data_IF_560045136104
#
_entry.id   IF_560045136104
#
_cell.length_a   1.000
_cell.length_b   1.000
_cell.length_c   1.000
_cell.angle_alpha   90.00
_cell.angle_beta   90.00
_cell.angle_gamma   90.00
#
_symmetry.space_group_name_H-M   'P 1'
#
loop_
_entity.id
_entity.type
_entity.pdbx_description
1 polymer ?
#
# COMPACT_ATOMS: atom_id res chain seq x y z
N UNK A 1 21.26 -22.72 -7.26
CA UNK A 1 20.80 -21.50 -7.28
C UNK A 1 20.67 -21.24 -5.58
N UNK A 2 21.14 -20.31 -5.26
CA UNK A 2 21.13 -19.48 -4.36
C UNK A 2 19.86 -19.02 -3.49
N UNK A 3 18.72 -19.93 -2.91
CA UNK A 3 17.79 -18.69 -2.38
C UNK A 3 17.52 -18.47 -1.42
N UNK A 4 18.60 -17.35 -0.89
CA UNK A 4 18.44 -16.74 0.29
C UNK A 4 16.87 -16.33 0.94
N UNK A 5 16.64 -16.22 1.92
CA UNK A 5 15.59 -16.27 2.79
C UNK A 5 14.42 -17.18 1.90
N UNK A 6 14.39 -18.51 2.16
CA UNK A 6 12.94 -19.07 1.70
C UNK A 6 12.17 -19.31 2.65
N UNK A 7 9.85 -18.96 2.20
CA UNK A 7 9.75 -19.68 3.28
C UNK A 7 9.29 -20.91 2.53
N UNK A 8 9.11 -21.80 3.09
CA UNK A 8 8.60 -23.08 2.96
C UNK A 8 7.05 -23.77 4.23
N UNK A 9 5.79 -24.14 2.64
CA UNK A 9 4.61 -24.56 3.36
C UNK A 9 4.97 -26.35 3.30
N UNK A 10 5.28 -27.02 4.22
CA UNK A 10 5.88 -27.94 4.15
C UNK A 10 5.38 -28.92 5.14
N UNK A 11 4.91 -30.89 5.10
CA UNK A 11 4.63 -31.39 6.77
C UNK A 11 5.51 -31.68 6.85
N UNK A 12 5.21 -32.69 8.21
CA UNK A 12 6.39 -33.04 8.99
C UNK A 12 7.58 -33.73 8.54
N UNK A 13 6.89 -34.45 7.48
CA UNK A 13 7.63 -35.46 7.34
C UNK A 13 8.45 -35.39 6.00
N UNK A 14 7.94 -34.43 5.05
CA UNK A 14 8.69 -34.03 4.04
C UNK A 14 9.93 -33.21 4.80
N UNK A 15 9.69 -32.40 6.04
CA UNK A 15 10.52 -31.33 6.17
C UNK A 15 11.70 -32.51 6.84
N UNK A 16 11.77 -33.73 7.66
CA UNK A 16 12.48 -34.51 8.22
C UNK A 16 13.38 -35.42 7.19
N UNK A 17 12.54 -35.44 6.16
CA UNK A 17 13.34 -36.18 5.31
C UNK A 17 14.58 -35.22 4.36
N UNK A 18 13.89 -34.11 4.27
CA UNK A 18 14.99 -33.16 3.68
C UNK A 18 16.04 -32.62 4.29
N UNK A 19 15.92 -32.60 5.73
CA UNK A 19 16.97 -32.36 6.65
C UNK A 19 17.89 -33.39 6.73
N UNK A 20 17.36 -34.61 6.93
CA UNK A 20 18.47 -36.07 6.49
C UNK A 20 18.95 -36.28 5.06
N UNK A 21 18.89 -35.87 4.15
CA UNK A 21 19.24 -35.67 3.10
C UNK A 21 20.43 -34.79 2.87
N UNK A 22 20.33 -33.59 3.39
CA UNK A 22 21.15 -32.15 3.69
C UNK A 22 22.01 -32.66 4.42
N UNK A 23 22.13 -33.17 5.64
CA UNK A 23 22.86 -33.44 6.10
C UNK A 23 23.78 -34.75 5.49
N UNK A 24 23.47 -35.63 5.22
CA UNK A 24 23.98 -36.91 4.12
C UNK A 24 24.95 -35.77 3.24
N UNK A 25 24.73 -35.11 2.30
CA UNK A 25 25.18 -34.41 1.46
C UNK A 25 26.66 -33.60 2.30
N UNK A 26 26.21 -33.44 3.12
CA UNK A 26 27.47 -32.19 4.36
C UNK A 26 26.69 -30.71 3.55
N UNK A 27 25.59 -30.27 3.22
CA UNK A 27 25.18 -29.70 2.77
C UNK A 27 25.04 -28.09 3.75
N UNK A 28 26.29 -27.09 3.78
CA UNK A 28 25.67 -26.04 4.80
C UNK A 28 24.28 -25.63 4.47
N UNK A 29 23.61 -25.37 5.05
CA UNK A 29 22.08 -25.07 5.46
C UNK A 29 22.14 -24.36 6.25
N UNK A 30 21.58 -23.28 6.65
CA UNK A 30 21.00 -22.44 7.82
C UNK A 30 19.35 -23.30 8.38
N UNK A 31 19.50 -23.53 9.94
CA UNK A 31 18.75 -23.88 10.48
C UNK A 31 17.25 -23.59 9.97
N UNK A 32 16.21 -24.41 9.94
CA UNK A 32 14.73 -24.26 9.60
C UNK A 32 14.07 -23.11 10.85
N UNK A 33 13.93 -22.03 11.09
CA UNK A 33 12.68 -21.60 12.25
C UNK A 33 11.41 -22.20 11.37
N UNK A 34 10.75 -22.07 12.31
CA UNK A 34 9.40 -22.51 12.28
C UNK A 34 8.29 -21.23 13.02
N UNK A 35 7.40 -20.98 12.19
CA UNK A 35 6.43 -20.06 12.11
C UNK A 35 5.60 -20.45 13.24
N UNK A 36 5.65 -20.19 14.37
CA UNK A 36 4.28 -20.85 15.49
C UNK A 36 3.69 -19.65 15.95
N UNK A 37 2.85 -19.71 17.16
CA UNK A 37 2.36 -18.43 17.75
C UNK A 37 2.90 -17.81 18.98
N UNK A 38 3.83 -18.51 19.33
CA UNK A 38 4.79 -17.85 20.14
C UNK A 38 6.28 -17.64 19.98
N UNK A 39 6.15 -18.22 18.22
CA UNK A 39 7.38 -17.92 17.94
C UNK A 39 7.64 -17.15 16.44
N UNK A 40 8.27 -16.05 16.42
CA UNK A 40 8.07 -14.87 15.52
C UNK A 40 9.23 -15.53 14.39
N UNK A 41 8.73 -15.02 13.06
CA UNK A 41 10.01 -15.19 12.02
C UNK A 41 10.35 -14.30 11.44
N UNK A 42 12.18 -14.36 10.87
CA UNK A 42 12.22 -12.78 9.92
C UNK A 42 12.09 -13.45 8.22
N UNK A 43 11.87 -12.80 7.82
CA UNK A 43 12.07 -13.20 6.36
C UNK A 43 12.03 -12.06 5.77
N UNK A 44 12.77 -11.92 4.92
CA UNK A 44 13.02 -10.54 3.78
C UNK A 44 12.56 -9.13 4.21
N UNK A 45 13.36 -9.52 5.77
CA UNK A 45 13.43 -8.34 6.52
C UNK A 45 11.93 -7.49 6.89
N UNK A 46 11.23 -9.06 6.78
CA UNK A 46 9.94 -8.22 7.56
C UNK A 46 9.95 -9.44 9.18
N UNK A 47 9.06 -8.54 9.79
CA UNK A 47 8.90 -10.16 11.23
C UNK A 47 7.49 -10.60 10.71
N UNK A 48 7.53 -12.48 10.59
CA UNK A 48 6.13 -13.08 10.88
C UNK A 48 5.95 -13.31 11.80
N UNK A 49 4.61 -13.33 12.30
CA UNK A 49 3.96 -13.71 13.57
C UNK A 49 2.57 -14.54 13.16
N UNK A 50 2.33 -15.33 13.69
CA UNK A 50 0.80 -16.45 13.99
C UNK A 50 0.20 -15.84 14.94
N UNK A 51 -1.17 -15.38 15.08
CA UNK A 51 -2.08 -14.96 15.43
C UNK A 51 -2.58 -16.41 16.26
N UNK A 52 -3.51 -16.30 16.97
CA UNK A 52 -3.90 -17.20 17.70
C UNK A 52 -5.34 -17.77 16.68
N UNK A 53 -5.89 -16.93 16.50
CA UNK A 53 -6.60 -17.19 14.88
C UNK A 53 -6.74 -17.59 14.12
N UNK A 54 -5.27 -17.93 13.81
CA UNK A 54 -4.70 -18.64 12.38
C UNK A 54 -4.18 -17.61 11.92
N UNK A 55 -4.18 -16.29 11.70
CA UNK A 55 -4.11 -15.57 10.69
C UNK A 55 -2.43 -15.22 10.92
N UNK A 56 -1.63 -14.64 9.34
CA UNK A 56 -0.73 -14.38 9.88
C UNK A 56 -0.23 -12.89 9.39
N UNK A 57 0.62 -11.77 10.55
CA UNK A 57 1.10 -10.51 10.29
C UNK A 57 2.26 -11.11 10.00
N UNK A 58 2.43 -9.86 9.01
CA UNK A 58 3.63 -9.92 8.46
C UNK A 58 4.10 -7.87 8.64
N UNK A 59 4.71 -7.77 9.74
CA UNK A 59 5.49 -6.49 9.70
C UNK A 59 7.07 -5.82 9.49
N UNK A 60 7.15 -4.76 8.60
CA UNK A 60 8.37 -4.63 8.29
C UNK A 60 9.34 -3.97 9.59
N UNK A 61 10.41 -4.81 9.40
CA UNK A 61 10.84 -4.87 11.01
C UNK A 61 11.53 -3.00 10.80
N UNK A 62 11.33 -2.69 11.86
CA UNK A 62 12.45 -1.39 12.47
C UNK A 62 12.41 -0.42 10.98
N UNK A 63 11.26 -0.30 10.23
CA UNK A 63 11.84 0.66 8.79
C UNK A 63 10.84 2.01 9.41
N UNK A 64 10.04 1.50 10.49
CA UNK A 64 9.42 3.44 11.14
C UNK A 64 10.67 4.22 11.63
N UNK A 65 11.52 3.87 11.95
CA UNK A 65 12.47 4.24 12.78
C UNK A 65 14.00 5.08 11.20
N UNK A 66 13.64 4.44 9.85
CA UNK A 66 14.12 4.91 8.79
C UNK A 66 13.67 6.34 8.62
N UNK A 67 12.28 6.46 8.85
CA UNK A 67 11.78 7.70 8.62
C UNK A 67 12.11 9.05 9.06
N UNK A 68 12.66 9.76 7.98
CA UNK A 68 13.20 10.86 7.97
C UNK A 68 12.91 11.98 7.81
N UNK A 69 12.85 13.68 8.39
CA UNK A 69 11.90 14.88 7.75
C UNK A 69 13.30 15.00 6.28
N UNK A 70 12.60 15.48 5.38
CA UNK A 70 13.58 16.02 4.37
C UNK A 70 13.45 17.49 4.78
N UNK A 71 14.37 17.71 5.15
CA UNK A 71 14.87 19.34 5.60
C UNK A 71 15.34 20.05 3.89
N UNK A 72 14.21 20.56 3.09
CA UNK A 72 15.05 21.29 1.54
C UNK A 72 15.78 22.71 2.75
N UNK A 73 16.72 23.13 2.21
CA UNK A 73 17.25 23.96 2.71
C UNK A 73 17.21 24.88 1.16
N UNK A 74 16.43 25.66 1.06
CA UNK A 74 16.16 26.76 -0.61
C UNK A 74 15.08 26.92 -0.72
N UNK A 75 15.54 28.73 -0.98
CA UNK A 75 14.47 29.72 -1.45
C UNK A 75 14.27 29.43 -2.70
N UNK A 76 14.11 28.67 -3.14
CA UNK A 76 13.90 28.24 -5.08
C UNK A 76 12.16 28.13 -5.14
N UNK A 77 11.75 28.88 -5.95
CA UNK A 77 10.45 28.92 -6.70
C UNK A 77 10.18 27.43 -7.34
N UNK A 78 11.15 27.03 -7.64
CA UNK A 78 11.01 26.01 -8.57
C UNK A 78 10.71 24.42 -7.75
N UNK A 79 11.11 24.77 -6.26
CA UNK A 79 10.84 23.77 -5.42
C UNK A 79 9.59 23.38 -4.94
N UNK A 80 8.99 24.64 -4.68
CA UNK A 80 7.30 24.18 -4.59
C UNK A 80 6.54 23.95 -5.42
N UNK A 81 7.30 23.09 -6.37
CA UNK A 81 6.07 22.87 -7.68
C UNK A 81 5.40 21.18 -6.45
N UNK A 82 4.33 21.23 -6.90
CA UNK A 82 3.51 19.85 -6.14
C UNK A 82 3.95 19.16 -6.43
N UNK A 83 3.94 18.03 -5.63
CA UNK A 83 4.24 16.54 -5.40
C UNK A 83 3.34 15.41 -5.83
N UNK A 84 3.07 15.22 -6.75
CA UNK A 84 2.49 13.88 -7.02
C UNK A 84 2.88 12.66 -6.09
N UNK A 85 2.01 11.89 -5.25
CA UNK A 85 2.50 10.76 -4.46
C UNK A 85 0.94 9.81 -4.06
N UNK A 86 1.29 8.89 -3.71
CA UNK A 86 0.04 8.14 -3.52
C UNK A 86 1.55 6.98 -2.65
N UNK A 87 0.21 6.12 -1.68
CA UNK A 87 0.50 4.96 -1.28
C UNK A 87 -0.71 3.93 -1.14
N UNK A 88 -0.22 2.88 -1.83
CA UNK A 88 -0.90 1.75 -2.10
C UNK A 88 -0.42 0.36 -1.03
N UNK A 89 -1.44 -0.56 -0.49
CA UNK A 89 -1.35 -0.96 0.05
C UNK A 89 -2.65 -1.77 0.43
N UNK A 90 -2.30 -3.63 0.31
CA UNK A 90 -2.97 -4.24 0.66
C UNK A 90 -3.93 -4.70 1.58
N UNK A 91 -5.20 -4.43 1.85
CA UNK A 91 -5.70 -4.32 2.96
C UNK A 91 -6.86 -4.71 3.54
N UNK A 92 -7.11 -5.32 4.55
CA UNK A 92 -8.63 -5.96 5.35
C UNK A 92 -9.13 -4.10 6.23
N UNK A 93 -10.56 -4.67 5.64
CA UNK A 93 -11.11 -2.98 6.54
C UNK A 93 -12.08 -3.58 7.46
N UNK A 94 -12.36 -3.23 9.01
CA UNK A 94 -13.50 -3.36 9.61
C UNK A 94 -14.18 -2.00 9.86
N UNK A 95 -15.80 -1.76 9.50
CA UNK A 95 -16.31 -0.38 9.40
C UNK A 95 -16.55 -0.74 11.02
N UNK A 96 -16.43 0.80 11.05
CA UNK A 96 -17.69 1.47 12.53
C UNK A 96 -18.22 2.77 11.98
N UNK A 97 -18.81 3.21 12.87
CA UNK A 97 -20.05 4.18 12.39
C UNK A 97 -19.78 5.34 11.42
N UNK A 98 -18.17 5.93 11.51
CA UNK A 98 -17.88 6.96 10.76
C UNK A 98 -16.36 6.47 10.84
N UNK A 99 -15.75 5.51 10.94
CA UNK A 99 -14.56 5.17 10.41
C UNK A 99 -13.98 4.08 10.44
N UNK A 100 -13.43 3.80 9.94
CA UNK A 100 -12.51 1.97 9.22
C UNK A 100 -11.02 2.23 10.18
N UNK A 101 -11.02 0.69 10.55
CA UNK A 101 -9.95 -0.17 11.65
C UNK A 101 -9.47 -0.29 9.97
N UNK A 102 -8.45 0.08 9.43
CA UNK A 102 -7.66 -0.42 8.07
C UNK A 102 -6.76 -1.02 8.86
N UNK A 103 -6.25 -3.10 8.58
CA UNK A 103 -4.99 -3.69 8.52
C UNK A 103 -4.65 -3.44 7.28
N UNK A 104 -3.43 -3.42 7.05
CA UNK A 104 -2.62 -3.38 5.70
C UNK A 104 -1.11 -3.38 5.70
N UNK A 105 -0.44 -3.67 4.64
CA UNK A 105 1.05 -4.11 3.93
C UNK A 105 0.92 -3.06 3.07
N UNK A 106 2.14 -2.51 3.47
CA UNK A 106 2.54 -1.08 2.23
C UNK A 106 3.28 -2.37 0.79
N UNK A 107 2.32 -1.93 -0.43
CA UNK A 107 2.87 -2.47 -1.67
C UNK A 107 3.86 -1.79 -2.57
N UNK A 108 3.15 -0.20 -2.65
CA UNK A 108 4.27 0.64 -3.53
C UNK A 108 3.78 1.72 -2.81
N UNK A 109 4.57 2.87 -2.69
CA UNK A 109 4.43 4.45 -2.73
C UNK A 109 5.22 4.88 -3.39
N UNK A 110 5.05 6.12 -3.34
CA UNK A 110 6.11 7.26 -4.62
C UNK A 110 5.54 8.70 -4.09
N UNK A 111 6.95 9.58 -4.22
CA UNK A 111 6.30 10.88 -4.28
C UNK A 111 7.23 11.59 -5.34
N UNK A 112 6.82 12.16 -6.25
CA UNK A 112 7.87 13.12 -7.43
C UNK A 112 7.13 14.29 -7.45
N UNK A 113 8.45 14.96 -7.59
CA UNK A 113 8.06 16.47 -8.03
C UNK A 113 7.37 16.40 -9.53
N UNK A 114 6.52 16.89 -9.65
CA UNK A 114 5.73 17.24 -10.93
C UNK A 114 6.80 18.20 -11.91
N UNK A 115 6.93 17.04 -12.81
CA UNK A 115 7.42 17.57 -14.39
C UNK A 115 7.48 19.40 -14.44
N UNK A 116 6.23 19.45 -14.65
CA UNK A 116 4.81 20.52 -15.02
C UNK A 116 4.86 21.19 -14.21
N UNK A 117 4.87 22.50 -14.38
CA UNK A 117 4.12 23.87 -13.83
C UNK A 117 2.86 23.44 -13.54
N UNK A 118 2.37 23.08 -11.98
CA UNK A 118 0.97 22.81 -12.47
C UNK A 118 0.17 23.88 -11.10
N UNK A 119 -0.65 24.68 -11.84
CA UNK A 119 -1.09 25.61 -11.34
C UNK A 119 -1.98 25.62 -10.22
N UNK A 120 -2.87 24.37 -9.97
CA UNK A 120 -3.77 23.65 -9.40
C UNK A 120 -3.23 22.31 -8.17
N UNK A 121 -3.33 22.30 -7.18
CA UNK A 121 -3.01 21.81 -6.17
C UNK A 121 -3.74 20.38 -6.92
N UNK A 122 -4.93 20.59 -7.08
CA UNK A 122 -5.61 19.49 -7.98
C UNK A 122 -5.08 18.63 -8.83
N UNK A 123 -4.47 19.21 -9.67
CA UNK A 123 -3.32 17.94 -10.95
C UNK A 123 -2.68 17.17 -10.39
N UNK A 124 -1.86 17.98 -9.02
CA UNK A 124 -0.89 16.84 -8.42
C UNK A 124 -1.03 15.40 -7.50
N UNK A 125 -2.75 15.82 -7.21
CA UNK A 125 -3.41 14.58 -6.68
C UNK A 125 -3.95 13.76 -7.39
N UNK A 126 -4.17 14.40 -8.92
CA UNK A 126 -4.91 13.68 -9.64
C UNK A 126 -4.31 12.53 -10.40
N UNK A 127 -2.92 13.14 -10.52
CA UNK A 127 -1.47 12.31 -11.00
C UNK A 127 -1.15 11.26 -10.03
N UNK A 128 -0.55 11.57 -8.71
CA UNK A 128 -1.20 10.73 -7.54
C UNK A 128 -1.81 9.70 -7.35
N UNK A 129 -3.17 10.08 -7.77
CA UNK A 129 -4.06 9.00 -7.50
C UNK A 129 -4.44 8.08 -8.96
N UNK A 130 -3.77 8.63 -10.55
CA UNK A 130 -3.57 7.80 -11.55
C UNK A 130 -2.14 6.57 -11.69
N UNK A 131 -1.57 7.47 -10.78
CA UNK A 131 -0.45 6.57 -10.76
C UNK A 131 -0.46 5.37 -9.58
N UNK A 132 -0.91 5.55 -8.40
CA UNK A 132 -1.34 4.52 -7.41
C UNK A 132 -2.36 3.62 -7.71
N UNK A 133 -3.43 4.10 -9.13
CA UNK A 133 -4.39 3.29 -9.29
C UNK A 133 -3.93 2.20 -10.62
N UNK A 134 -3.21 2.67 -11.08
CA UNK A 134 -2.05 2.27 -12.12
C UNK A 134 -1.85 0.31 -11.73
N UNK A 135 -0.95 0.81 -10.42
CA UNK A 135 -0.50 -0.13 -9.90
C UNK A 135 -1.23 -1.08 -8.86
N UNK A 136 -2.40 -0.58 -8.34
CA UNK A 136 -3.36 -1.10 -7.64
C UNK A 136 -3.66 -1.78 -8.28
N UNK A 137 -4.08 -1.61 -9.99
CA UNK A 137 -5.15 -2.61 -10.58
C UNK A 137 -3.73 -3.65 -11.97
N UNK A 138 -2.14 -3.15 -11.53
CA UNK A 138 -1.63 -4.09 -12.05
C UNK A 138 -0.99 -5.70 -11.04
N UNK A 139 -1.26 -5.28 -9.85
CA UNK A 139 -1.09 -6.10 -8.35
C UNK A 139 -2.53 -6.57 -8.31
N UNK A 140 -3.59 -5.97 -8.57
CA UNK A 140 -5.10 -6.94 -8.37
C UNK A 140 -5.32 -7.88 -9.19
N UNK A 141 -4.98 -7.68 -10.09
CA UNK A 141 -4.59 -8.21 -12.04
C UNK A 141 -3.95 -9.49 -11.72
N UNK A 142 -2.95 -9.33 -11.22
CA UNK A 142 -1.46 -10.65 -11.17
C UNK A 142 -2.07 -11.31 -10.06
N UNK A 143 -2.67 -10.75 -8.63
CA UNK A 143 -3.24 -11.67 -7.86
C UNK A 143 -4.44 -12.31 -8.06
N UNK A 144 -5.05 -11.98 -8.92
CA UNK A 144 -6.42 -12.75 -9.71
C UNK A 144 -5.68 -13.63 -10.33
N UNK A 145 -4.95 -13.60 -11.22
CA UNK A 145 -4.76 -14.60 -12.43
C UNK A 145 -4.03 -15.82 -11.23
N UNK A 146 -3.02 -15.52 -10.23
CA UNK A 146 -2.02 -16.40 -9.44
C UNK A 146 -3.55 -16.93 -8.65
N UNK A 147 -4.06 -16.30 -8.11
CA UNK A 147 -5.69 -17.26 -6.66
C UNK A 147 -6.53 -17.58 -8.08
N UNK A 148 -6.73 -17.16 -9.27
CA UNK A 148 -8.16 -17.93 -9.69
C UNK A 148 -8.67 -18.94 -9.60
N UNK A 149 -7.47 -20.01 -9.02
CA UNK A 149 -7.73 -21.40 -8.78
C UNK A 149 -7.95 -21.89 -7.05
N UNK A 150 -7.97 -20.63 -6.38
CA UNK A 150 -7.86 -20.77 -5.01
C UNK A 150 -9.62 -19.95 -4.49
N UNK A 151 -10.25 -20.02 -5.55
CA UNK A 151 -11.51 -19.44 -5.07
C UNK A 151 -11.42 -18.17 -3.76
N UNK A 152 -10.57 -17.49 -3.96
CA UNK A 152 -10.46 -16.56 -3.34
C UNK A 152 -10.71 -15.27 -3.52
N UNK A 153 -11.42 -14.59 -2.99
CA UNK A 153 -12.11 -13.53 -3.26
C UNK A 153 -11.33 -12.33 -3.98
N UNK A 154 -11.69 -11.68 -5.02
CA UNK A 154 -11.20 -10.54 -5.95
C UNK A 154 -10.95 -9.46 -4.67
N UNK A 155 -9.31 -9.39 -5.50
CA UNK A 155 -9.33 -7.90 -4.33
C UNK A 155 -9.75 -6.62 -5.16
N UNK A 156 -10.58 -5.81 -4.54
CA UNK A 156 -11.40 -4.86 -4.60
C UNK A 156 -10.26 -3.42 -4.72
N UNK A 157 -10.56 -2.49 -5.53
CA UNK A 157 -9.44 -1.43 -5.54
C UNK A 157 -10.64 0.18 -4.44
N UNK A 158 -9.53 0.27 -3.67
CA UNK A 158 -10.55 1.60 -3.24
C UNK A 158 -9.25 2.61 -3.16
N UNK A 159 -10.07 4.01 -3.23
CA UNK A 159 -9.14 5.36 -2.85
C UNK A 159 -9.95 5.84 -2.27
N UNK A 160 -8.62 6.47 -1.55
CA UNK A 160 -8.86 7.08 -0.56
C UNK A 160 -8.33 8.58 -0.49
N UNK A 161 -8.84 9.80 -0.72
CA UNK A 161 -8.56 11.26 -0.72
C UNK A 161 -9.52 12.14 0.21
N UNK A 162 -8.81 13.23 0.56
CA UNK A 162 -9.14 14.20 1.48
C UNK A 162 -9.19 15.36 0.78
N UNK A 163 -9.37 15.43 -0.07
CA UNK A 163 -9.74 16.65 -1.52
C UNK A 163 -11.02 16.35 -2.12
N UNK A 164 -11.72 16.86 -1.51
CA UNK A 164 -13.21 17.01 -1.49
C UNK A 164 -13.52 17.05 -3.03
N UNK A 165 -12.69 18.61 -3.19
CA UNK A 165 -13.04 18.73 -4.99
C UNK A 165 -12.40 17.72 -5.90
N UNK A 166 -11.86 16.52 -5.65
CA UNK A 166 -11.07 15.49 -6.28
C UNK A 166 -12.38 14.35 -6.13
N UNK A 167 -13.00 13.93 -5.04
CA UNK A 167 -13.47 13.33 -4.85
C UNK A 167 -15.53 13.80 -5.34
N UNK A 168 -15.72 14.84 -5.77
CA UNK A 168 -16.72 15.29 -6.05
C UNK A 168 -16.50 15.17 -7.74
N UNK A 169 -15.45 15.47 -8.22
CA UNK A 169 -14.97 15.52 -9.57
C UNK A 169 -15.05 13.97 -10.58
N UNK A 170 -14.48 12.86 -9.21
CA UNK A 170 -15.06 11.74 -9.63
C UNK A 170 -16.46 10.79 -9.47
N UNK A 171 -17.27 11.54 -8.41
CA UNK A 171 -18.61 10.83 -8.24
C UNK A 171 -19.54 11.88 -8.61
N UNK A 172 -19.73 13.21 -9.05
CA UNK A 172 -21.14 14.10 -9.02
C UNK A 172 -20.65 14.01 -10.63
N UNK A 173 -19.54 13.80 -11.04
CA UNK A 173 -19.76 14.26 -13.35
C UNK A 173 -18.73 15.93 -13.04
N UNK A 174 -18.84 16.32 -12.39
CA UNK A 174 -17.58 17.57 -11.98
C UNK A 174 -16.84 17.81 -13.10
N UNK A 175 -17.39 19.20 -13.72
CA UNK A 175 -16.53 19.42 -15.33
C UNK A 175 -14.81 20.15 -14.81
N UNK A 176 -13.29 19.28 -15.12
CA UNK A 176 -12.57 20.59 -15.00
C UNK A 176 -12.58 21.14 -16.16
N UNK A 177 -11.75 22.40 -16.04
CA UNK A 177 -11.28 23.33 -17.63
C UNK A 177 -10.55 22.67 -18.21
N UNK A 178 -9.22 22.55 -17.11
CA UNK A 178 -8.17 21.64 -18.20
C UNK A 178 -8.68 20.67 -18.69
N UNK A 179 -8.14 20.72 -20.30
CA UNK A 179 -8.15 19.50 -21.08
C UNK A 179 -7.07 18.09 -20.64
N UNK A 180 -6.28 18.55 -20.51
CA UNK A 180 -5.10 17.06 -19.71
C UNK A 180 -5.61 16.81 -19.05
N UNK A 181 -6.02 17.39 -17.56
CA UNK A 181 -6.68 16.33 -16.83
C UNK A 181 -8.23 15.62 -16.70
N UNK A 182 -8.69 16.13 -17.51
CA UNK A 182 -10.06 15.60 -18.25
C UNK A 182 -10.12 14.18 -18.89
N UNK A 183 -8.95 14.06 -19.60
CA UNK A 183 -8.49 12.70 -19.84
C UNK A 183 -8.08 11.52 -18.69
N UNK A 184 -7.46 12.02 -17.93
CA UNK A 184 -6.70 11.15 -16.33
C UNK A 184 -8.37 11.28 -15.94
N UNK A 185 -9.09 11.86 -15.59
CA UNK A 185 -10.34 12.06 -14.95
C UNK A 185 -11.20 10.99 -15.76
N UNK A 186 -11.68 11.27 -17.21
CA UNK A 186 -12.09 10.28 -18.34
C UNK A 186 -11.66 8.93 -18.13
N UNK A 187 -10.41 8.70 -17.80
CA UNK A 187 -9.81 7.17 -17.77
C UNK A 187 -10.41 6.39 -16.21
N UNK A 188 -9.89 7.44 -15.61
CA UNK A 188 -10.45 6.83 -14.09
C UNK A 188 -11.98 6.45 -14.05
N UNK A 189 -12.96 7.73 -14.50
CA UNK A 189 -13.92 7.18 -14.32
C UNK A 189 -14.55 6.10 -14.97
N UNK A 190 -14.08 5.81 -16.36
CA UNK A 190 -14.44 4.53 -16.84
C UNK A 190 -13.71 3.21 -16.05
N UNK A 191 -12.61 3.27 -15.66
CA UNK A 191 -12.20 2.26 -14.35
C UNK A 191 -13.27 2.15 -13.40
N UNK A 192 -13.71 3.24 -12.94
CA UNK A 192 -15.33 3.03 -12.01
C UNK A 192 -16.70 2.62 -12.67
N UNK A 193 -16.38 2.90 -13.82
CA UNK A 193 -17.71 2.56 -14.32
C UNK A 193 -17.63 0.69 -14.99
N UNK A 194 -16.30 0.21 -14.88
CA UNK A 194 -16.04 -1.11 -15.48
C UNK A 194 -15.89 -1.89 -13.77
N UNK A 195 -16.32 -0.96 -12.66
CA UNK A 195 -15.68 -1.57 -11.48
C UNK A 195 -14.63 -1.92 -11.19
N UNK A 196 -13.30 -1.71 -12.26
CA UNK A 196 -11.95 -1.96 -11.90
C UNK A 196 -11.53 -1.43 -10.59
N UNK A 197 -12.16 0.08 -10.70
CA UNK A 197 -11.77 0.94 -9.47
C UNK A 197 -13.02 1.20 -8.77
N UNK A 198 -13.50 0.04 -7.84
CA UNK A 198 -14.58 -0.16 -6.69
C UNK A 198 -15.26 1.04 -5.94
N UNK A 199 -14.57 1.90 -5.67
CA UNK A 199 -14.93 2.67 -4.44
C UNK A 199 -13.82 4.01 -4.43
N UNK A 200 -14.24 5.11 -4.59
CA UNK A 200 -13.44 6.71 -3.99
C UNK A 200 -14.43 6.99 -2.74
N UNK A 201 -13.23 7.20 -1.63
CA UNK A 201 -14.07 7.61 -0.49
C UNK A 201 -13.00 9.39 -0.07
N UNK A 202 -14.47 9.95 0.78
CA UNK A 202 -13.66 11.47 1.16
C UNK A 202 -13.16 10.66 2.59
N UNK A 203 -12.02 11.27 3.07
CA UNK A 203 -11.48 11.07 4.32
C UNK A 203 -11.02 12.24 5.24
N UNK A 204 -11.05 12.23 5.91
CA UNK A 204 -10.00 13.53 7.31
C UNK A 204 -8.48 13.58 6.69
N UNK A 205 -8.08 14.82 6.08
CA UNK A 205 -6.72 15.00 5.97
C UNK A 205 -5.55 14.46 6.62
N UNK A 206 -5.69 14.40 7.88
CA UNK A 206 -5.15 13.71 9.28
C UNK A 206 -5.24 12.31 9.04
N UNK A 207 -5.82 11.60 8.31
CA UNK A 207 -5.35 10.22 7.90
C UNK A 207 -5.42 9.73 6.64
N UNK A 208 -4.82 11.23 5.57
CA UNK A 208 -4.09 10.50 4.63
C UNK A 208 -3.03 10.39 5.18
N UNK A 209 -2.53 8.94 4.41
CA UNK A 209 -1.33 8.44 4.84
C UNK A 209 0.12 9.41 3.35
N UNK A 210 -0.81 9.56 2.39
CA UNK A 210 0.30 10.56 1.07
C UNK A 210 0.76 11.39 1.87
N UNK A 211 -0.30 12.30 2.43
CA UNK A 211 0.20 13.50 3.38
C UNK A 211 1.55 13.51 4.16
N UNK A 212 2.29 12.37 4.18
CA UNK A 212 2.63 12.28 5.28
C UNK A 212 4.15 12.67 4.19
N UNK A 213 4.06 12.12 3.27
CA UNK A 213 5.40 12.26 1.73
C UNK A 213 5.18 13.10 0.84
N UNK A 214 3.72 14.25 0.92
CA UNK A 214 3.90 15.30 0.25
C UNK A 214 4.19 16.88 1.09
N UNK A 215 4.12 16.59 2.14
CA UNK A 215 4.22 18.26 3.61
C UNK A 215 4.84 17.68 3.91
N UNK A 216 5.55 19.32 4.23
CA UNK A 216 6.76 19.66 4.91
C UNK A 216 6.35 19.58 6.65
N UNK A 217 5.29 19.70 6.78
CA UNK A 217 5.23 19.14 7.93
C UNK A 217 3.78 17.73 8.15
N UNK A 218 4.86 16.18 7.62
CA UNK A 218 3.27 15.02 7.63
C UNK A 218 2.95 15.03 8.91
N UNK A 219 1.95 14.30 8.45
CA UNK A 219 1.25 13.71 10.08
C UNK A 219 1.64 12.37 10.08
N UNK A 220 1.85 11.66 11.30
CA UNK A 220 1.90 10.79 11.83
C UNK A 220 1.40 9.67 11.45
N UNK A 221 0.67 9.79 10.53
CA UNK A 221 -0.30 8.33 9.87
C UNK A 221 0.31 7.06 9.44
N UNK A 222 1.54 7.58 8.28
CA UNK A 222 2.28 7.12 7.80
C UNK A 222 3.31 6.11 9.12
N UNK A 223 3.92 6.83 9.51
CA UNK A 223 4.87 6.48 10.43
C UNK A 223 3.74 5.11 11.66
N UNK A 224 2.91 5.56 11.81
CA UNK A 224 2.14 4.77 12.64
C UNK A 224 1.55 3.36 12.23
N UNK A 225 1.34 3.55 10.38
CA UNK A 225 1.13 2.09 9.75
C UNK A 225 2.04 2.09 9.26
N UNK A 226 3.75 2.28 9.13
CA UNK A 226 5.13 1.01 9.41
C UNK A 226 5.06 0.10 10.15
N UNK A 227 4.61 1.04 11.41
CA UNK A 227 5.22 0.50 12.66
C UNK A 227 4.19 -1.06 13.19
N UNK A 228 2.97 -0.86 13.13
CA UNK A 228 1.61 -1.24 13.54
C UNK A 228 1.05 -2.52 12.61
N UNK A 229 1.05 -1.72 11.40
CA UNK A 229 0.33 -2.08 10.22
C UNK A 229 -1.05 -1.85 9.98
N UNK A 230 -1.92 -1.00 10.81
CA UNK A 230 -3.04 -0.26 11.07
C UNK A 230 -3.16 1.07 10.88
N UNK A 231 -3.93 1.51 10.26
CA UNK A 231 -4.65 3.01 10.66
C UNK A 231 -5.93 3.26 10.62
N UNK A 232 -6.37 4.03 11.24
CA UNK A 232 -8.16 4.42 11.49
C UNK A 232 -8.24 5.57 10.67
N UNK A 233 -9.15 5.20 10.08
CA UNK A 233 -9.68 6.36 8.35
C UNK A 233 -11.02 6.84 8.78
N UNK A 234 -11.30 7.79 9.33
CA UNK A 234 -12.31 8.39 9.24
C UNK A 234 -12.26 9.09 7.93
N UNK A 235 -13.96 8.72 7.69
CA UNK A 235 -15.16 9.48 6.30
C UNK A 235 -15.84 10.23 6.82
N UNK A 236 -15.36 11.68 5.65
CA UNK A 236 -16.01 13.47 5.06
C UNK A 236 -17.53 12.80 5.35
N UNK A 237 -18.22 11.54 4.68
CA UNK A 237 -19.70 11.80 4.06
C UNK A 237 -19.76 10.19 3.62
#
# INVERSE_FOLDING_TARGET
>A
MQTNDTLMVVDKEFNDLEEQELEKADFNAKLKETLTVENEVTFNRGTLKKLANGSILLKQKDQGKKLELVIENGNNYLEQRARAAYIASLSTEEKFDSSFLIQRNLIAASSTKCKRVIRLVLASEIYGIVSGVDIAICVATTLKIITNKLEVLEVLIVVYTDSYSLYECFIKLGTIKEKRLMIDIMALRQSYERRELAKVRWIKGKDNLADSITKINPNKSLATFIDTNKANVRVEG
#
